data_IF_098085739384
#
_entry.id   IF_098085739384
#
_cell.length_a   1.000
_cell.length_b   1.000
_cell.length_c   1.000
_cell.angle_alpha   90.00
_cell.angle_beta   90.00
_cell.angle_gamma   90.00
#
_symmetry.space_group_name_H-M   'P 1'
#
loop_
_entity.id
_entity.type
_entity.pdbx_description
1 polymer ?
#
# COMPACT_ATOMS: atom_id res chain seq x y z
N UNK A 1 14.72 -38.33 41.38
CA UNK A 1 13.64 -39.04 40.59
C UNK A 1 12.66 -37.66 40.08
N UNK A 2 12.36 -36.83 38.93
CA UNK A 2 11.68 -35.49 38.35
C UNK A 2 10.32 -36.02 38.44
N UNK A 3 9.46 -35.38 39.38
CA UNK A 3 7.63 -34.95 39.04
C UNK A 3 7.87 -34.29 38.15
N UNK A 4 6.93 -35.17 37.00
CA UNK A 4 5.94 -34.18 35.58
C UNK A 4 5.15 -33.27 36.08
N UNK A 5 5.87 -31.89 36.71
CA UNK A 5 4.97 -31.15 37.05
C UNK A 5 4.97 -29.99 35.21
N UNK A 6 3.74 -30.01 34.66
CA UNK A 6 3.50 -29.31 33.48
C UNK A 6 4.25 -27.93 33.48
N UNK A 7 5.74 -27.90 33.10
CA UNK A 7 6.38 -26.65 32.59
C UNK A 7 6.19 -26.09 31.28
N UNK A 8 5.13 -25.45 31.71
CA UNK A 8 4.34 -24.44 30.49
C UNK A 8 5.81 -23.59 30.13
N UNK A 9 6.31 -23.63 29.02
CA UNK A 9 7.52 -22.53 28.85
C UNK A 9 6.81 -21.65 28.44
N UNK A 10 6.73 -20.11 28.88
CA UNK A 10 6.30 -19.23 28.39
C UNK A 10 6.42 -19.20 26.79
N UNK A 11 5.58 -19.28 25.87
CA UNK A 11 5.49 -19.08 24.10
C UNK A 11 5.85 -17.55 24.29
N UNK A 12 7.73 -17.87 23.37
CA UNK A 12 8.21 -16.22 23.27
C UNK A 12 7.75 -15.72 22.80
N UNK A 13 7.14 -14.33 23.39
CA UNK A 13 7.52 -12.84 22.85
C UNK A 13 8.30 -13.12 22.14
N UNK A 14 8.01 -13.12 20.37
CA UNK A 14 9.35 -12.77 19.47
C UNK A 14 8.94 -13.49 18.16
N UNK A 15 8.07 -14.09 17.72
CA UNK A 15 8.28 -14.79 16.55
C UNK A 15 7.06 -14.11 15.39
N UNK A 16 8.09 -13.09 15.25
CA UNK A 16 7.24 -12.32 13.96
C UNK A 16 5.91 -10.83 14.86
N UNK A 17 6.16 -9.88 14.73
CA UNK A 17 5.49 -8.46 14.87
C UNK A 17 5.32 -8.89 13.92
N UNK A 18 4.05 -9.20 13.11
CA UNK A 18 3.53 -9.13 12.17
C UNK A 18 3.57 -7.86 11.92
N UNK A 19 4.71 -7.39 10.71
CA UNK A 19 4.82 -6.36 9.80
C UNK A 19 3.44 -6.44 8.79
N UNK A 20 2.76 -6.80 8.94
CA UNK A 20 1.44 -6.97 8.17
C UNK A 20 0.60 -5.48 8.71
N UNK A 21 1.83 -4.33 9.10
CA UNK A 21 1.85 -2.98 8.66
C UNK A 21 2.01 -2.83 6.92
N UNK A 22 1.27 -4.00 6.11
CA UNK A 22 0.57 -3.32 4.92
C UNK A 22 0.00 -1.98 5.11
N UNK A 23 0.35 -0.74 5.26
CA UNK A 23 0.13 0.30 4.90
C UNK A 23 -0.92 0.06 3.90
N UNK A 24 -2.09 0.19 4.19
CA UNK A 24 -3.34 0.00 3.41
C UNK A 24 -3.79 1.26 3.30
N UNK A 25 -2.92 1.96 2.53
CA UNK A 25 -3.47 3.43 2.93
C UNK A 25 -5.07 3.39 2.30
N UNK A 26 -5.50 4.00 3.30
CA UNK A 26 -7.28 4.47 3.57
C UNK A 26 -8.15 4.81 2.27
N UNK A 27 -6.72 5.40 1.45
CA UNK A 27 -6.56 6.17 -0.08
C UNK A 27 -6.10 5.60 -1.06
N UNK A 28 -6.35 4.02 -1.35
CA UNK A 28 -5.67 3.54 -2.55
C UNK A 28 -6.67 3.96 -4.34
N UNK A 29 -5.49 4.36 -4.89
CA UNK A 29 -5.58 4.90 -6.36
C UNK A 29 -5.82 3.73 -6.96
N UNK A 30 -7.26 3.22 -7.21
CA UNK A 30 -7.28 2.27 -8.99
C UNK A 30 -6.27 2.70 -9.55
N UNK A 31 -5.32 1.66 -10.35
CA UNK A 31 -4.67 2.35 -11.43
C UNK A 31 -5.43 2.50 -12.31
N UNK A 32 -6.97 2.77 -12.75
CA UNK A 32 -7.74 3.38 -13.59
C UNK A 32 -8.02 5.05 -13.47
N UNK A 33 -7.42 4.90 -12.04
CA UNK A 33 -7.72 7.12 -12.15
C UNK A 33 -6.66 7.29 -12.19
N UNK A 34 -5.51 6.91 -12.05
CA UNK A 34 -3.68 7.26 -12.78
C UNK A 34 -4.07 7.26 -14.50
N UNK A 35 -4.80 6.01 -14.67
CA UNK A 35 -4.58 5.70 -16.37
C UNK A 35 -5.54 7.28 -16.94
N UNK A 36 -6.89 7.83 -16.61
CA UNK A 36 -7.64 8.76 -16.41
C UNK A 36 -7.42 9.82 -16.22
N UNK A 37 -6.19 10.60 -15.39
CA UNK A 37 -5.35 11.25 -15.07
C UNK A 37 -4.73 11.65 -16.09
N UNK A 38 -3.38 10.80 -16.73
CA UNK A 38 -2.93 10.66 -17.62
C UNK A 38 -3.65 10.99 -19.06
N UNK A 39 -4.23 10.99 -18.97
CA UNK A 39 -5.34 11.13 -20.26
C UNK A 39 -5.75 12.63 -20.09
N UNK A 40 -5.96 13.14 -19.06
CA UNK A 40 -6.23 14.60 -19.37
C UNK A 40 -5.38 15.24 -19.13
N UNK A 41 -4.11 14.87 -18.83
CA UNK A 41 -3.14 15.90 -18.97
C UNK A 41 -2.88 15.81 -20.48
N UNK A 42 -2.55 14.97 -21.20
CA UNK A 42 -2.70 15.17 -22.50
C UNK A 42 -3.41 15.63 -23.27
N UNK A 43 -5.00 15.60 -23.18
CA UNK A 43 -5.44 16.60 -23.51
C UNK A 43 -5.09 18.22 -23.36
N UNK A 44 -5.28 18.55 -22.01
CA UNK A 44 -4.93 19.59 -21.76
C UNK A 44 -3.61 20.29 -22.37
N UNK A 45 -2.16 19.27 -22.45
CA UNK A 45 -1.26 20.09 -23.58
C UNK A 45 -1.76 19.88 -24.74
N UNK A 46 -2.34 19.37 -25.33
CA UNK A 46 -3.10 19.37 -26.91
C UNK A 46 -3.46 20.44 -26.99
N UNK A 47 -4.63 20.81 -26.03
CA UNK A 47 -5.72 21.90 -26.32
C UNK A 47 -4.17 23.49 -25.94
N UNK A 48 -3.47 23.34 -25.07
CA UNK A 48 -2.29 24.66 -24.70
C UNK A 48 -1.54 24.95 -26.13
N UNK A 49 -0.73 23.66 -26.69
CA UNK A 49 -0.23 23.77 -27.74
C UNK A 49 -1.36 24.22 -28.80
N UNK A 50 -2.49 24.34 -29.00
CA UNK A 50 -3.30 24.45 -30.28
C UNK A 50 -3.81 25.89 -30.37
N UNK A 51 -3.83 25.97 -28.72
CA UNK A 51 -3.95 27.45 -28.13
C UNK A 51 -3.14 28.95 -28.85
N UNK A 52 -2.16 28.22 -27.61
CA UNK A 52 -0.52 28.72 -27.64
C UNK A 52 0.59 28.75 -28.85
N UNK A 53 -0.16 28.04 -29.37
CA UNK A 53 1.00 27.96 -30.98
C UNK A 53 0.33 28.59 -32.41
N UNK A 54 -1.00 29.06 -32.01
CA UNK A 54 -1.91 29.62 -33.24
C UNK A 54 -1.64 31.57 -32.76
#
# INVERSE_FOLDING_TARGET
MAKPGKISMPTGMGGLTRYFDDYKSKIQFKPGHVIILCIIVIIIIILLHAMGGA
#
